data_IF_660282642007
#
_entry.id   IF_660282642007
#
_cell.length_a   1.000
_cell.length_b   1.000
_cell.length_c   1.000
_cell.angle_alpha   90.00
_cell.angle_beta   90.00
_cell.angle_gamma   90.00
#
_symmetry.space_group_name_H-M   'P 1'
#
loop_
_entity.id
_entity.type
_entity.pdbx_description
1 polymer ?
#
# COMPACT_ATOMS: atom_id res chain seq x y z
N UNK A 1 -16.63 13.75 16.67
CA UNK A 1 -16.44 12.72 16.50
C UNK A 1 -16.71 12.28 15.04
N UNK A 2 -15.81 12.55 13.97
CA UNK A 2 -16.27 12.38 12.74
C UNK A 2 -16.09 10.81 12.12
N UNK A 3 -16.68 10.56 11.80
CA UNK A 3 -16.78 9.03 11.09
C UNK A 3 -15.89 8.67 10.36
N UNK A 4 -14.92 8.01 11.30
CA UNK A 4 -13.83 7.45 10.49
C UNK A 4 -14.03 5.83 9.97
N UNK A 5 -15.00 5.55 10.11
CA UNK A 5 -15.42 4.16 9.25
C UNK A 5 -15.69 4.53 7.92
N UNK A 6 -14.74 4.06 7.00
CA UNK A 6 -14.94 3.85 5.43
C UNK A 6 -15.72 2.75 5.72
N UNK A 7 -17.22 3.08 5.32
CA UNK A 7 -18.04 1.89 5.41
C UNK A 7 -17.83 0.81 4.21
N UNK A 8 -17.22 1.66 3.16
CA UNK A 8 -17.21 0.99 1.70
C UNK A 8 -16.09 1.30 1.33
N UNK A 9 -15.17 0.48 1.13
CA UNK A 9 -13.98 0.73 0.46
C UNK A 9 -14.60 1.72 -1.00
N UNK A 10 -13.93 2.54 -2.04
CA UNK A 10 -14.76 2.46 -3.30
C UNK A 10 -14.42 1.68 -4.01
N UNK A 11 -14.95 1.26 -4.69
CA UNK A 11 -14.68 0.38 -6.06
C UNK A 11 -13.65 0.96 -7.41
N UNK A 12 -13.11 0.45 -6.91
CA UNK A 12 -11.52 0.59 -7.89
C UNK A 12 -11.03 2.02 -8.17
N UNK A 13 -10.69 2.77 -7.19
CA UNK A 13 -10.12 4.16 -7.66
C UNK A 13 -9.38 4.53 -8.77
N UNK A 14 -9.28 5.05 -9.16
CA UNK A 14 -8.58 5.44 -10.57
C UNK A 14 -6.63 5.39 -9.91
N UNK A 15 -5.88 4.58 -11.23
CA UNK A 15 -4.88 4.67 -10.56
C UNK A 15 -4.08 6.28 -10.48
N UNK A 16 -4.29 7.54 -10.96
CA UNK A 16 -3.61 8.15 -10.43
C UNK A 16 -3.81 9.00 -9.50
N UNK A 17 -5.81 8.48 -8.60
CA UNK A 17 -5.78 8.53 -7.42
C UNK A 17 -4.73 8.02 -6.18
N UNK A 18 -4.55 6.88 -6.47
CA UNK A 18 -3.83 6.02 -5.97
C UNK A 18 -2.56 6.76 -5.65
N UNK A 19 -1.87 6.70 -6.82
CA UNK A 19 -0.16 7.05 -7.09
C UNK A 19 -0.32 8.70 -6.11
N UNK A 20 -0.93 9.47 -6.33
CA UNK A 20 -1.38 10.74 -5.43
C UNK A 20 -0.79 10.64 -4.07
N UNK A 21 -2.46 9.82 -3.46
CA UNK A 21 -2.14 9.38 -2.04
C UNK A 21 -0.54 8.63 -1.79
N UNK A 22 -0.02 7.52 -2.38
CA UNK A 22 1.01 6.77 -2.39
C UNK A 22 2.01 7.88 -2.36
N UNK A 23 1.75 8.58 -3.21
CA UNK A 23 3.13 9.98 -2.84
C UNK A 23 3.06 10.56 -1.91
N UNK A 24 2.31 10.96 -1.29
CA UNK A 24 2.05 12.02 -0.47
C UNK A 24 1.89 11.15 1.45
N UNK A 25 1.65 9.90 1.19
CA UNK A 25 2.05 8.76 1.84
C UNK A 25 3.79 8.98 2.63
N UNK A 26 4.51 8.40 1.36
CA UNK A 26 5.96 8.60 0.66
C UNK A 26 6.60 10.15 1.45
N UNK A 27 6.07 11.15 1.59
CA UNK A 27 6.61 12.50 1.54
C UNK A 27 6.72 12.52 3.31
N UNK A 28 5.50 11.47 4.01
CA UNK A 28 4.99 11.99 5.31
C UNK A 28 5.38 10.90 6.29
N UNK A 29 5.83 9.49 5.87
CA UNK A 29 6.72 8.01 6.43
C UNK A 29 7.29 7.86 5.65
N UNK A 30 8.49 7.17 6.61
CA UNK A 30 9.26 6.43 5.80
C UNK A 30 8.79 5.45 4.77
N UNK A 31 9.50 4.95 3.69
CA UNK A 31 9.15 4.13 2.63
C UNK A 31 9.16 2.99 2.92
N UNK A 32 9.56 2.32 4.02
CA UNK A 32 9.45 1.02 4.58
C UNK A 32 7.97 0.66 5.61
N UNK A 33 7.61 1.84 6.14
CA UNK A 33 6.65 1.62 6.77
C UNK A 33 5.46 1.67 5.78
N UNK A 34 5.70 2.41 5.00
CA UNK A 34 3.86 2.75 3.80
C UNK A 34 4.17 1.47 2.96
N UNK A 35 5.24 0.61 2.26
CA UNK A 35 5.39 -0.34 1.91
C UNK A 35 5.15 -1.26 2.58
N UNK A 36 5.35 -1.87 3.99
CA UNK A 36 4.61 -2.71 4.65
C UNK A 36 3.48 -2.56 4.77
N UNK A 37 2.48 -1.71 5.03
CA UNK A 37 1.42 -1.11 5.32
C UNK A 37 0.79 -1.00 4.25
N UNK A 38 0.94 -0.92 2.83
CA UNK A 38 -0.04 -1.08 1.58
C UNK A 38 0.11 -2.81 1.06
N UNK A 39 1.06 -3.31 1.19
CA UNK A 39 1.49 -4.71 0.81
C UNK A 39 0.71 -5.18 2.40
N UNK A 40 0.40 -5.01 3.21
CA UNK A 40 -0.40 -6.13 4.09
C UNK A 40 -2.04 -5.47 3.57
N UNK A 41 -2.37 -4.27 3.16
CA UNK A 41 -3.60 -3.74 2.92
C UNK A 41 -3.99 -4.45 1.99
N UNK A 42 -3.57 -5.30 0.75
CA UNK A 42 -3.44 -5.95 -0.50
C UNK A 42 -4.57 -7.07 -0.08
N UNK A 43 -3.55 -7.42 1.21
CA UNK A 43 -3.98 -8.59 1.62
C UNK A 43 -5.10 -9.10 2.57
N UNK A 44 -6.01 -7.86 2.85
CA UNK A 44 -6.78 -7.93 4.04
C UNK A 44 -8.10 -8.38 3.14
N UNK A 45 -8.74 -9.49 3.66
CA UNK A 45 -10.30 -9.63 3.34
C UNK A 45 -11.05 -8.43 3.53
N UNK A 46 -11.69 -8.11 2.29
CA UNK A 46 -12.26 -6.81 1.91
C UNK A 46 -12.19 -5.41 1.87
N UNK A 47 -10.84 -5.18 2.03
CA UNK A 47 -9.85 -4.81 0.73
C UNK A 47 -10.51 -5.08 -1.04
N UNK A 48 -11.47 -4.06 -1.63
CA UNK A 48 -11.56 -4.14 -3.06
C UNK A 48 -10.78 -4.44 -3.74
N UNK A 49 -10.65 -5.36 -4.48
CA UNK A 49 -9.12 -5.98 -5.62
C UNK A 49 -9.00 -4.38 -6.42
N UNK A 50 -7.82 -4.06 -6.11
CA UNK A 50 -7.61 -2.68 -6.16
C UNK A 50 -6.26 -3.19 -7.44
N UNK A 51 -6.61 -3.32 -8.89
CA UNK A 51 -5.57 -3.94 -9.17
C UNK A 51 -4.50 -2.91 -9.72
N UNK A 52 -4.77 -1.02 -9.86
CA UNK A 52 -4.02 -0.13 -9.87
C UNK A 52 -3.20 0.07 -8.71
N UNK A 53 -3.51 -0.29 -7.66
CA UNK A 53 -2.56 -0.54 -6.65
C UNK A 53 -1.68 -1.61 -6.43
N UNK A 54 -1.87 -3.06 -7.25
CA UNK A 54 -0.91 -4.15 -7.75
C UNK A 54 0.48 -3.10 -8.29
N UNK A 55 -0.13 -3.08 -9.70
CA UNK A 55 0.69 -2.21 -10.61
C UNK A 55 1.49 -0.96 -10.32
N UNK A 56 1.16 -0.07 -9.12
CA UNK A 56 1.67 0.77 -8.40
C UNK A 56 2.91 -0.37 -7.42
N UNK A 57 2.62 -0.72 -6.81
CA UNK A 57 3.78 -1.53 -6.01
C UNK A 57 4.77 -2.43 -6.73
N UNK A 58 4.28 -2.74 -8.08
CA UNK A 58 5.53 -3.34 -9.14
C UNK A 58 6.15 -2.56 -9.51
N UNK A 59 5.68 -1.23 -9.86
CA UNK A 59 6.56 -0.14 -10.40
C UNK A 59 7.63 0.77 -9.95
N UNK A 60 6.65 0.78 -8.73
CA UNK A 60 7.55 2.32 -7.74
C UNK A 60 8.85 1.26 -6.57
N UNK A 61 10.10 1.32 -6.99
CA UNK A 61 11.17 0.99 -6.54
C UNK A 61 11.23 0.97 -5.02
N UNK A 62 10.45 2.30 -4.49
CA UNK A 62 10.27 2.29 -2.84
C UNK A 62 9.42 1.74 -2.36
N UNK A 63 8.37 0.92 -3.14
CA UNK A 63 7.75 0.44 -2.44
C UNK A 63 8.15 -1.34 -2.61
N UNK A 64 9.13 -1.82 -3.17
CA UNK A 64 9.40 -3.15 -3.47
C UNK A 64 9.81 -3.58 -1.57
N UNK A 65 9.04 -4.42 -1.35
CA UNK A 65 9.84 -4.71 -0.42
C UNK A 65 11.06 -6.00 -0.19
N UNK A 66 11.77 -5.65 -0.61
CA UNK A 66 13.11 -6.44 0.11
C UNK A 66 13.16 -7.35 1.17
N UNK A 67 12.22 -8.01 1.50
CA UNK A 67 12.31 -8.63 2.71
C UNK A 67 13.60 -9.09 2.97
N UNK A 68 13.99 -8.87 3.99
CA UNK A 68 15.47 -9.25 4.21
C UNK A 68 14.91 -10.80 4.12
N UNK A 69 16.09 -11.33 3.30
CA UNK A 69 16.45 -12.88 3.31
C UNK A 69 16.53 -13.41 4.79
N UNK A 70 15.76 -13.95 5.42
CA UNK A 70 16.32 -14.48 6.70
C UNK A 70 17.34 -14.12 7.34
N UNK A 71 17.79 -13.32 8.20
CA UNK A 71 18.92 -13.93 9.21
C UNK A 71 18.35 -15.36 9.99
N UNK A 72 19.27 -16.22 9.14
CA UNK A 72 19.63 -18.11 9.05
C UNK A 72 21.42 -18.14 9.17
N UNK A 73 22.15 -17.04 9.34
CA UNK A 73 23.47 -17.48 10.13
C UNK A 73 23.73 -18.60 11.48
N UNK A 74 24.10 -19.10 11.52
CA UNK A 74 24.22 -20.10 12.58
C UNK A 74 23.69 -21.11 12.90
#
# INVERSE_FOLDING_TARGET
EEDGTVSDLPVAPPKEKIAAAVSQLLAKHPRENVAVYLHAFRGIDGATDWPALDEILAEEPRLKLELPHSAGGA
#
